data_IF_132336136063
#
_entry.id   IF_132336136063
#
_cell.length_a   1.000
_cell.length_b   1.000
_cell.length_c   1.000
_cell.angle_alpha   90.00
_cell.angle_beta   90.00
_cell.angle_gamma   90.00
#
_symmetry.space_group_name_H-M   'P 1'
#
loop_
_entity.id
_entity.type
_entity.pdbx_description
1 polymer ?
#
# COMPACT_ATOMS: atom_id res chain seq x y z
N UNK A 1 -17.63 -0.55 5.02
CA UNK A 1 -17.68 0.70 5.74
C UNK A 1 -16.40 1.56 5.48
N UNK A 2 -17.33 2.89 4.72
CA UNK A 2 -16.47 3.57 3.65
C UNK A 2 -15.40 4.22 4.30
N UNK A 3 -15.22 4.18 5.87
CA UNK A 3 -14.34 5.35 6.95
C UNK A 3 -13.21 3.88 7.73
N UNK A 4 -12.96 2.48 7.14
CA UNK A 4 -12.20 1.22 7.70
C UNK A 4 -10.90 1.66 8.45
N UNK A 5 -10.36 2.50 7.47
CA UNK A 5 -8.65 2.89 7.56
C UNK A 5 -8.83 4.11 8.08
N UNK A 6 -9.84 5.24 8.32
CA UNK A 6 -9.57 6.08 9.32
C UNK A 6 -9.59 6.13 10.81
N UNK A 7 -10.69 4.83 10.83
CA UNK A 7 -11.23 4.12 12.07
C UNK A 7 -10.24 3.49 13.07
N UNK A 8 -9.28 2.65 12.00
CA UNK A 8 -8.40 2.16 12.78
C UNK A 8 -6.46 2.67 12.70
N UNK A 9 -6.54 4.15 12.11
CA UNK A 9 -5.58 4.80 12.24
C UNK A 9 -5.24 4.60 14.07
N UNK A 10 -5.66 5.10 15.25
CA UNK A 10 -5.22 5.33 16.39
C UNK A 10 -4.62 3.97 16.83
N UNK A 11 -4.70 2.49 16.03
CA UNK A 11 -4.00 1.36 16.46
C UNK A 11 -3.06 0.59 15.20
N UNK A 12 -3.13 1.14 14.33
CA UNK A 12 -1.93 0.87 13.20
C UNK A 12 -0.81 1.17 13.54
N UNK A 13 0.38 0.06 13.35
CA UNK A 13 1.38 -0.44 13.91
C UNK A 13 2.72 -0.61 12.62
N UNK A 14 1.77 -1.49 12.24
CA UNK A 14 2.44 -1.91 10.69
C UNK A 14 1.38 -1.60 9.45
N UNK A 15 1.47 -1.91 8.39
CA UNK A 15 0.94 -2.17 7.02
C UNK A 15 1.31 -2.94 6.03
N UNK A 16 0.91 -3.37 5.21
CA UNK A 16 1.38 -4.49 4.25
C UNK A 16 0.84 -3.51 3.18
N UNK A 17 1.57 -3.22 2.23
CA UNK A 17 1.46 -2.33 0.92
C UNK A 17 1.36 -3.12 -0.29
N UNK A 18 0.43 -3.11 -1.04
CA UNK A 18 0.16 -4.24 -2.35
C UNK A 18 -1.52 -3.58 -3.34
N UNK A 19 -1.41 -3.25 -4.40
CA UNK A 19 -2.63 -3.49 -5.06
C UNK A 19 -3.39 -4.36 -5.96
N UNK A 20 -4.70 -4.41 -6.35
CA UNK A 20 -5.25 -4.94 -6.83
C UNK A 20 -6.73 -4.36 -7.29
N UNK A 21 -7.11 -5.34 -8.11
CA UNK A 21 -8.25 -4.31 -9.08
C UNK A 21 -9.71 -4.69 -8.30
N UNK A 22 -9.65 -4.86 -7.11
CA UNK A 22 -10.97 -5.43 -6.40
C UNK A 22 -11.63 -7.12 -6.69
N UNK A 23 -11.46 -7.52 -7.31
CA UNK A 23 -11.88 -8.74 -7.77
C UNK A 23 -10.74 -10.28 -6.96
N UNK A 24 -9.43 -10.11 -6.44
CA UNK A 24 -9.16 -10.67 -5.57
C UNK A 24 -7.78 -10.35 -5.00
N UNK A 25 -6.71 -10.82 -4.35
CA UNK A 25 -5.99 -10.38 -3.81
C UNK A 25 -4.70 -11.01 -4.82
N UNK A 26 -4.33 -9.74 -5.94
CA UNK A 26 -3.48 -10.08 -6.43
C UNK A 26 -1.75 -9.66 -6.45
N UNK A 27 -1.81 -9.19 -4.89
CA UNK A 27 -0.17 -8.48 -5.04
C UNK A 27 0.39 -7.54 -5.89
N UNK A 28 -0.44 -6.47 -6.56
CA UNK A 28 0.12 -5.88 -8.15
C UNK A 28 1.14 -4.80 -7.26
N UNK A 29 1.87 -4.47 -7.77
CA UNK A 29 2.33 -3.17 -7.66
C UNK A 29 1.39 -1.56 -7.53
N UNK A 30 1.50 -0.48 -6.42
CA UNK A 30 1.12 0.19 -6.16
C UNK A 30 0.75 1.15 -7.19
N UNK A 31 -0.62 1.59 -7.99
CA UNK A 31 -0.71 1.86 -9.06
C UNK A 31 -1.00 1.04 -10.43
N UNK A 32 -1.13 -0.20 -10.32
CA UNK A 32 -1.63 -1.11 -11.27
C UNK A 32 -2.73 -1.92 -11.20
N UNK A 33 -3.45 -1.48 -9.85
CA UNK A 33 -5.26 -1.95 -9.68
C UNK A 33 -6.06 -0.90 -9.85
N UNK A 34 -7.11 -0.83 -8.49
CA UNK A 34 -7.90 0.36 -8.24
C UNK A 34 -7.58 0.95 -6.82
N UNK A 35 -7.04 0.58 -6.17
CA UNK A 35 -6.59 1.34 -4.44
C UNK A 35 -6.15 2.44 -4.78
N UNK A 36 -7.04 3.48 -4.30
CA UNK A 36 -6.74 5.06 -4.01
C UNK A 36 -5.46 5.36 -3.34
N UNK A 37 -4.17 5.19 -3.47
CA UNK A 37 -3.26 5.19 -3.02
C UNK A 37 -3.17 6.96 -2.51
N UNK A 38 -3.45 7.78 -2.76
CA UNK A 38 -3.36 8.91 -2.28
C UNK A 38 -3.77 9.52 -1.05
N UNK A 39 -5.54 8.78 -1.39
CA UNK A 39 -6.25 8.64 0.42
C UNK A 39 -5.34 8.01 1.45
N UNK A 40 -5.46 6.53 0.51
CA UNK A 40 -4.38 5.33 1.90
C UNK A 40 -3.11 6.44 2.37
N UNK A 41 -2.03 6.29 1.51
CA UNK A 41 -1.13 7.35 2.11
C UNK A 41 -1.15 8.45 3.33
N UNK A 42 -2.27 9.42 2.60
CA UNK A 42 -2.43 10.53 3.24
C UNK A 42 -2.99 10.67 4.50
N UNK A 43 -3.73 9.33 4.42
CA UNK A 43 -4.24 8.92 5.55
C UNK A 43 -3.34 8.24 6.82
N UNK A 44 -2.58 7.04 6.25
CA UNK A 44 -1.54 6.22 7.17
C UNK A 44 -0.53 6.96 7.37
N UNK A 45 0.02 8.14 7.02
CA UNK A 45 1.15 9.37 7.25
C UNK A 45 0.23 10.17 8.34
N UNK A 46 -0.95 9.79 9.11
CA UNK A 46 -1.45 10.19 10.07
C UNK A 46 -2.00 9.39 11.50
N UNK A 47 -1.25 8.35 10.84
CA UNK A 47 -1.39 6.94 12.17
C UNK A 47 -0.26 7.15 13.26
N UNK A 48 -0.70 7.37 14.33
CA UNK A 48 0.26 8.35 15.44
C UNK A 48 1.35 6.69 16.18
N UNK A 49 1.01 5.30 15.74
CA UNK A 49 1.70 4.45 16.10
C UNK A 49 2.33 3.89 15.01
N UNK A 50 2.23 4.31 13.64
CA UNK A 50 2.76 3.60 12.62
C UNK A 50 4.19 3.21 12.70
N UNK A 51 5.00 2.26 12.81
CA UNK A 51 6.77 2.02 12.85
C UNK A 51 6.64 1.55 11.22
N UNK A 52 5.80 0.78 10.58
CA UNK A 52 6.78 -0.33 9.22
C UNK A 52 5.61 -0.15 8.34
N UNK A 53 5.71 0.47 6.66
CA UNK A 53 5.01 0.64 5.61
C UNK A 53 6.04 -0.75 4.73
N UNK A 54 5.71 -1.81 4.68
CA UNK A 54 6.18 -3.15 4.28
C UNK A 54 5.67 -3.32 2.68
N UNK A 55 6.52 -3.55 1.64
CA UNK A 55 5.86 -3.94 0.44
C UNK A 55 5.31 -5.34 0.29
N UNK A 56 4.45 -5.49 0.09
CA UNK A 56 3.95 -6.91 0.00
C UNK A 56 3.47 -7.39 -1.66
N UNK A 57 4.27 -6.64 -2.58
CA UNK A 57 3.71 -7.03 -4.16
C UNK A 57 4.59 -8.39 -4.28
N UNK A 58 4.32 -9.09 -5.18
CA UNK A 58 5.08 -10.33 -5.36
C UNK A 58 5.56 -10.48 -6.58
N UNK A 59 6.57 -9.79 -6.93
CA UNK A 59 7.17 -9.43 -8.33
C UNK A 59 7.36 -10.79 -9.53
N UNK A 60 7.98 -12.01 -8.75
CA UNK A 60 7.83 -12.78 -9.79
C UNK A 60 6.00 -13.04 -10.03
N UNK A 61 5.07 -13.08 -9.39
CA UNK A 61 3.75 -13.26 -10.21
C UNK A 61 3.23 -12.19 -11.10
N UNK A 62 3.98 -10.72 -10.82
CA UNK A 62 3.30 -9.28 -11.45
C UNK A 62 4.81 -9.01 -12.69
N UNK A 63 5.65 -10.16 -12.77
CA UNK A 63 6.72 -9.70 -13.85
C UNK A 63 7.46 -7.77 -13.36
N UNK A 64 7.38 -7.43 -12.21
CA UNK A 64 7.86 -6.30 -11.55
C UNK A 64 9.14 -6.55 -11.31
N UNK A 65 9.94 -5.95 -12.05
CA UNK A 65 11.61 -6.02 -11.52
C UNK A 65 12.06 -5.57 -9.83
N UNK A 66 12.55 -5.71 -9.10
CA UNK A 66 13.08 -4.95 -7.66
C UNK A 66 13.66 -3.60 -7.87
N UNK A 67 14.12 -3.32 -9.10
CA UNK A 67 14.39 -1.68 -9.14
C UNK A 67 12.92 -1.02 -9.61
N UNK A 68 11.94 -1.68 -10.07
CA UNK A 68 11.03 -0.85 -10.34
C UNK A 68 10.06 -0.92 -9.19
N UNK A 69 9.76 -1.77 -8.31
CA UNK A 69 9.37 -1.35 -7.25
C UNK A 69 9.78 -1.05 -5.85
N UNK A 70 10.95 -1.00 -6.02
CA UNK A 70 11.78 0.23 -4.91
C UNK A 70 11.79 1.27 -5.27
N UNK A 71 11.60 1.68 -6.72
CA UNK A 71 11.34 3.22 -7.09
C UNK A 71 9.82 4.07 -6.88
N UNK A 72 8.53 2.57 -7.22
CA UNK A 72 7.62 3.04 -7.14
C UNK A 72 7.13 3.07 -5.37
N UNK A 73 7.66 2.34 -4.35
CA UNK A 73 7.52 2.44 -3.15
C UNK A 73 8.37 4.23 -2.56
N UNK A 74 9.66 4.47 -3.45
CA UNK A 74 9.99 5.87 -3.19
C UNK A 74 9.14 6.79 -3.52
N UNK A 75 8.68 6.66 -4.78
CA UNK A 75 7.56 7.31 -4.97
C UNK A 75 6.64 7.56 -4.19
N UNK A 76 5.76 6.79 -4.02
CA UNK A 76 4.68 6.50 -2.98
C UNK A 76 4.82 7.05 -1.90
N UNK A 77 5.92 7.15 -0.94
CA UNK A 77 6.28 7.53 0.41
C UNK A 77 7.14 8.68 0.73
N UNK A 78 7.08 9.49 -0.66
CA UNK A 78 7.61 10.92 -0.99
C UNK A 78 6.19 11.69 -0.04
#
# INVERSE_FOLDING_TARGET
DEQTLEKLLPYIVTCHLHDNDGSRDQHLLPGTGCVDWEHCISNLKKAPRLQCLQSEVIPVRCNVSIARLCRCFKELLK
#
